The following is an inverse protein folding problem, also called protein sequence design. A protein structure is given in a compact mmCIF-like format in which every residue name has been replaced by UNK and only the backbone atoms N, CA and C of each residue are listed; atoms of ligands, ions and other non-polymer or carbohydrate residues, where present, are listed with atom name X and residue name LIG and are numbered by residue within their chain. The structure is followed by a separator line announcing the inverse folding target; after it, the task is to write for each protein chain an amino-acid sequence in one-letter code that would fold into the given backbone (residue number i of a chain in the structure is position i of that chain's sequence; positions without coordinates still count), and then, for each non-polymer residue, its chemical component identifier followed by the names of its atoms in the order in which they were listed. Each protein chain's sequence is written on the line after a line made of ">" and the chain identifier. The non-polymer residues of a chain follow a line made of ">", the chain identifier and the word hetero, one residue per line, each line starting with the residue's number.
data_IF_950874011792
#
_entry.id   IF_950874011792
#
_cell.length_a   1.000
_cell.length_b   1.000
_cell.length_c   1.000
_cell.angle_alpha   90.00
_cell.angle_beta   90.00
_cell.angle_gamma   90.00
#
_symmetry.space_group_name_H-M   'P 1'
#
loop_
_entity.id
_entity.type
_entity.pdbx_description
1 polymer ?
#
# COMPACT_ATOMS: atom_id res chain seq x y z
N UNK A 1 -0.82 -27.56 10.04
CA UNK A 1 -1.66 -26.71 8.88
C UNK A 1 -1.64 -25.07 9.13
N UNK A 2 -2.24 -24.97 10.38
CA UNK A 2 -2.83 -23.57 11.04
C UNK A 2 -1.58 -22.62 11.87
N UNK A 3 0.03 -23.41 12.28
CA UNK A 3 0.58 -23.04 12.04
C UNK A 3 1.64 -22.01 11.19
N UNK A 4 1.46 -23.02 9.97
CA UNK A 4 2.07 -22.54 9.03
C UNK A 4 1.65 -21.26 8.42
N UNK A 5 0.18 -21.10 8.08
CA UNK A 5 -0.42 -19.90 8.02
C UNK A 5 -0.19 -18.75 8.62
N UNK A 6 -0.35 -18.70 10.17
CA UNK A 6 0.18 -18.25 11.67
C UNK A 6 1.58 -17.01 10.95
N UNK A 7 2.64 -18.51 10.73
CA UNK A 7 3.94 -17.84 10.35
C UNK A 7 3.98 -17.23 9.65
N UNK A 8 3.39 -17.59 8.43
CA UNK A 8 3.23 -16.34 7.11
C UNK A 8 2.93 -15.33 7.28
N UNK A 9 1.63 -15.09 7.93
CA UNK A 9 0.98 -13.72 8.13
C UNK A 9 1.49 -13.20 9.57
N UNK A 10 2.58 -14.10 10.42
CA UNK A 10 2.71 -12.90 11.16
C UNK A 10 4.63 -12.35 10.71
N UNK A 11 4.96 -13.10 9.34
CA UNK A 11 6.19 -12.57 8.76
C UNK A 11 6.11 -11.19 8.09
N UNK A 12 4.80 -11.67 7.50
CA UNK A 12 4.20 -10.01 6.47
C UNK A 12 4.10 -9.21 7.66
N UNK A 13 2.96 -8.87 8.89
CA UNK A 13 2.85 -7.90 9.62
C UNK A 13 4.43 -7.16 9.78
N UNK A 14 5.47 -8.38 10.54
CA UNK A 14 6.81 -7.91 11.00
C UNK A 14 7.01 -7.39 9.95
N UNK A 15 6.71 -7.15 8.04
CA UNK A 15 7.28 -6.61 7.10
C UNK A 15 6.73 -5.38 6.87
N UNK A 16 5.76 -5.18 6.95
CA UNK A 16 4.45 -3.86 7.35
C UNK A 16 4.87 -2.75 8.44
N UNK A 17 5.32 -3.47 9.77
CA UNK A 17 6.08 -3.02 10.94
C UNK A 17 7.47 -2.22 10.77
N UNK A 18 8.25 -2.81 9.90
CA UNK A 18 9.28 -2.58 9.37
C UNK A 18 9.22 -1.54 8.35
N UNK A 19 8.23 -1.41 7.64
CA UNK A 19 8.36 -0.58 6.71
C UNK A 19 7.27 0.47 7.08
N UNK A 20 6.80 0.53 8.75
CA UNK A 20 5.89 1.57 9.30
C UNK A 20 7.13 2.90 9.76
N UNK A 21 8.11 1.94 10.25
CA UNK A 21 9.19 2.33 11.24
C UNK A 21 10.29 2.85 10.26
N UNK A 22 10.60 2.87 8.64
CA UNK A 22 11.00 3.17 7.52
C UNK A 22 10.83 4.01 7.31
N UNK A 23 9.66 4.24 7.57
CA UNK A 23 8.82 6.31 7.03
C UNK A 23 9.65 6.78 7.53
N UNK A 24 9.42 7.00 9.45
CA UNK A 24 10.24 8.25 9.95
C UNK A 24 11.95 8.18 9.89
N UNK A 25 12.58 7.14 9.45
CA UNK A 25 13.98 7.25 8.92
C UNK A 25 14.17 7.80 7.55
N UNK A 26 13.53 7.56 6.74
CA UNK A 26 13.15 8.64 5.48
C UNK A 26 12.44 10.25 5.60
N UNK A 27 12.05 10.39 6.52
CA UNK A 27 11.63 11.67 6.77
C UNK A 27 12.45 12.49 7.41
N UNK A 28 13.51 11.61 8.22
CA UNK A 28 14.25 12.59 9.15
C UNK A 28 15.93 12.61 8.76
N UNK A 29 16.29 12.00 7.69
CA UNK A 29 17.31 11.55 7.01
C UNK A 29 17.81 12.02 6.10
N UNK A 30 17.12 11.79 5.02
CA UNK A 30 16.50 12.65 3.55
C UNK A 30 16.24 13.78 2.94
N UNK A 31 16.53 14.27 2.05
CA UNK A 31 16.58 15.42 1.21
C UNK A 31 14.84 14.96 0.96
N UNK A 32 14.14 16.26 0.76
CA UNK A 32 12.63 16.39 0.70
C UNK A 32 11.98 14.86 -0.65
N UNK A 33 12.60 15.86 -1.82
CA UNK A 33 12.55 14.34 -3.12
C UNK A 33 12.26 13.13 -2.70
N UNK A 34 13.98 12.83 -2.34
CA UNK A 34 13.96 11.53 -1.95
C UNK A 34 12.84 10.69 -0.69
N UNK A 35 12.95 11.67 0.21
CA UNK A 35 11.94 11.16 1.24
C UNK A 35 10.33 10.79 0.93
N UNK A 36 9.86 12.01 -0.06
CA UNK A 36 8.96 11.70 -0.76
C UNK A 36 8.35 10.66 -1.14
N UNK A 37 9.45 10.35 -2.57
CA UNK A 37 9.50 9.24 -3.42
C UNK A 37 9.66 7.95 -2.72
N UNK A 38 10.15 7.96 -1.32
CA UNK A 38 10.75 6.45 -0.99
C UNK A 38 9.41 6.36 -0.12
N UNK A 39 8.72 7.04 0.49
CA UNK A 39 7.94 7.39 1.70
C UNK A 39 6.27 6.74 0.42
N UNK A 40 6.59 7.17 -0.51
CA UNK A 40 5.15 6.72 -1.55
C UNK A 40 5.42 5.44 -2.03
N UNK A 41 6.53 4.97 -2.40
CA UNK A 41 6.91 3.34 -3.42
C UNK A 41 6.98 2.07 -1.31
N UNK A 42 7.14 3.07 -0.31
CA UNK A 42 6.90 2.27 0.44
C UNK A 42 5.17 1.88 0.95
N UNK A 43 4.93 2.91 0.82
CA UNK A 43 3.19 3.28 1.56
C UNK A 43 2.57 2.39 0.53
N UNK A 44 2.96 2.65 -0.80
CA UNK A 44 2.25 1.59 -2.00
C UNK A 44 2.55 -0.15 -1.64
N UNK A 45 3.79 -0.42 -1.61
CA UNK A 45 3.95 -1.52 -1.15
C UNK A 45 3.17 -2.11 0.18
N UNK A 46 3.14 -1.01 1.35
CA UNK A 46 2.43 -1.71 2.39
C UNK A 46 0.38 -2.05 2.15
N UNK A 47 0.31 -1.13 1.25
CA UNK A 47 -1.00 -0.99 1.00
C UNK A 47 -1.39 -2.45 0.08
N UNK A 48 0.28 -2.62 -1.15
CA UNK A 48 -0.71 -4.12 -1.77
C UNK A 48 -0.75 -5.14 -0.92
N UNK A 49 0.64 -5.52 0.14
CA UNK A 49 0.81 -6.46 1.39
C UNK A 49 -1.16 -6.48 2.09
N UNK A 50 -1.10 -5.39 2.38
CA UNK A 50 -2.55 -5.49 2.83
C UNK A 50 -4.00 -6.02 2.15
N UNK A 51 -4.19 -5.02 1.38
CA UNK A 51 -5.05 -5.22 0.29
C UNK A 51 -4.98 -6.35 -0.25
N UNK A 52 -3.61 -7.63 -0.97
CA UNK A 52 -3.85 -8.52 -1.04
C UNK A 52 -3.94 -10.23 -0.29
N UNK A 53 -3.26 -9.41 1.42
CA UNK A 53 -2.80 -10.55 2.08
C UNK A 53 -4.07 -10.63 3.38
N UNK A 54 -4.43 -9.58 3.97
CA UNK A 54 -5.06 -9.02 5.45
C UNK A 54 -6.45 -8.81 4.78
N UNK A 55 -6.54 -7.90 3.72
CA UNK A 55 -8.16 -7.91 3.27
C UNK A 55 -8.42 -8.88 2.31
N UNK A 56 -7.57 -10.11 2.33
CA UNK A 56 -7.95 -10.94 1.30
C UNK A 56 -8.40 -10.92 -0.23
N UNK A 57 -8.39 -9.90 -1.00
CA UNK A 57 -8.49 -9.91 -2.10
C UNK A 57 -7.38 -10.53 -3.08
N UNK A 58 -6.82 -11.11 -2.80
CA UNK A 58 -5.49 -11.99 -3.55
C UNK A 58 -6.42 -13.35 -3.98
N UNK A 59 -7.33 -13.71 -2.57
CA UNK A 59 -8.42 -15.18 -3.17
C UNK A 59 -9.84 -15.22 -2.99
N UNK A 60 -9.89 -13.75 -3.65
CA UNK A 60 -11.29 -13.51 -4.08
C UNK A 60 -11.50 -13.35 -5.56
N UNK A 61 -12.95 -13.47 -5.63
CA UNK A 61 -13.31 -13.37 -7.17
C UNK A 61 -12.32 -12.26 -8.13
N UNK A 62 -12.55 -12.87 -9.41
CA UNK A 62 -11.50 -11.51 -9.72
C UNK A 62 -12.41 -10.52 -10.58
N UNK A 63 -14.02 -10.72 -10.42
CA UNK A 63 -14.56 -9.45 -10.20
C UNK A 63 -14.08 -8.24 -9.51
N UNK A 64 -14.22 -9.24 -8.23
CA UNK A 64 -13.39 -7.96 -6.90
C UNK A 64 -12.73 -7.28 -7.02
N UNK A 65 -11.37 -8.49 -7.59
CA UNK A 65 -10.03 -7.74 -7.78
C UNK A 65 -10.24 -6.55 -9.36
N UNK A 66 -10.71 -6.82 -10.54
CA UNK A 66 -11.20 -5.74 -11.12
C UNK A 66 -12.26 -4.71 -10.32
N UNK A 67 -13.16 -4.84 -10.10
CA UNK A 67 -13.75 -3.55 -9.18
C UNK A 67 -12.54 -2.90 -8.25
N UNK A 68 -11.50 -3.54 -7.53
CA UNK A 68 -10.93 -2.90 -6.78
C UNK A 68 -10.19 -1.69 -7.76
N UNK A 69 -9.46 -2.52 -8.44
CA UNK A 69 -8.50 -1.62 -9.64
C UNK A 69 -9.46 -0.55 -10.26
N UNK A 70 -10.36 -0.36 -10.31
CA UNK A 70 -11.50 0.11 -11.38
C UNK A 70 -11.49 1.50 -10.39
N UNK A 71 -11.64 0.74 -9.02
CA UNK A 71 -11.63 1.57 -8.16
C UNK A 71 -10.37 2.91 -7.54
N UNK A 72 -9.72 2.47 -7.73
CA UNK A 72 -8.36 3.03 -7.89
C UNK A 72 -8.39 3.64 -8.92
N UNK A 73 -8.30 3.25 -9.97
CA UNK A 73 -8.19 3.91 -11.06
C UNK A 73 -9.08 5.36 -11.10
N UNK A 74 -10.28 5.01 -10.81
CA UNK A 74 -11.05 6.64 -10.38
C UNK A 74 -10.64 7.18 -9.52
N UNK A 75 -10.40 6.84 -8.87
CA UNK A 75 -9.83 7.75 -7.38
C UNK A 75 -8.58 8.63 -8.23
N UNK A 76 -7.38 7.94 -8.86
CA UNK A 76 -6.38 8.43 -9.51
C UNK A 76 -6.74 9.77 -10.25
N UNK A 77 -8.16 9.58 -11.29
CA UNK A 77 -8.35 10.14 -12.06
C UNK A 77 -9.09 11.54 -11.57
N UNK A 78 -10.11 11.40 -10.05
CA UNK A 78 -10.63 12.12 -9.75
C UNK A 78 -9.44 13.11 -8.77
N UNK A 79 -8.45 12.80 -8.27
CA UNK A 79 -7.16 13.48 -8.26
C UNK A 79 -6.68 14.34 -8.94
N UNK A 80 -6.24 13.54 -10.13
CA UNK A 80 -5.71 14.38 -11.44
C UNK A 80 -6.73 15.25 -11.77
N UNK A 81 -8.17 15.44 -11.86
CA UNK A 81 -9.36 16.50 -12.53
C UNK A 81 -9.01 17.43 -10.80
N UNK A 82 -9.30 17.14 -10.07
CA UNK A 82 -9.04 17.81 -8.91
C UNK A 82 -8.02 19.01 -8.79
N UNK A 83 -6.70 18.54 -9.28
CA UNK A 83 -5.72 19.50 -9.62
C UNK A 83 -5.86 20.35 -10.58
N UNK A 84 -7.10 20.27 -10.98
CA UNK A 84 -7.14 21.41 -12.21
C UNK A 84 -8.67 22.58 -11.48
N UNK A 85 -9.03 21.85 -10.65
CA UNK A 85 -10.37 22.84 -10.06
C UNK A 85 -9.79 23.59 -9.22
N UNK A 86 -9.12 23.93 -8.49
CA UNK A 86 -8.27 24.91 -7.68
C UNK A 86 -7.49 26.22 -8.59
N UNK A 87 -7.37 26.24 -9.25
CA UNK A 87 -6.90 27.14 -10.48
C UNK A 87 -8.23 28.05 -10.71
#
# INVERSE_FOLDING_TARGET
>A
MASDSLRFYGAIYVALLVAATLKVVFERSFDYWIAAGSILVLASLKTLLIVGYFQHLRWERRSLSGLMALALTLFALLMVAASFSVT
#
